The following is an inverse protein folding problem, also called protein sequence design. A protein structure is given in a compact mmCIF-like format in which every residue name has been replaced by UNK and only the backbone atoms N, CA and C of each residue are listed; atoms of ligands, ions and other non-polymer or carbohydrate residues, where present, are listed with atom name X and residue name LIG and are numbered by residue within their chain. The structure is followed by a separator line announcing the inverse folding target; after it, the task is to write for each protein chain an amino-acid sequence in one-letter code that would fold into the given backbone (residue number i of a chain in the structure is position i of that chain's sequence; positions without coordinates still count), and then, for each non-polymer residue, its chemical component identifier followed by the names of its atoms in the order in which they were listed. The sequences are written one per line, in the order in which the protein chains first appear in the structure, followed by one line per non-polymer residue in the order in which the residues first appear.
data_IF_798317449756
#
_entry.id   IF_798317449756
#
_cell.length_a   1.000
_cell.length_b   1.000
_cell.length_c   1.000
_cell.angle_alpha   90.00
_cell.angle_beta   90.00
_cell.angle_gamma   90.00
#
_symmetry.space_group_name_H-M   'P 1'
#
loop_
_entity.id
_entity.type
_entity.pdbx_description
1 polymer ?
#
# COMPACT_ATOMS: atom_id res chain seq x y z
N UNK A 1 14.05 10.22 -33.03
CA UNK A 1 13.22 9.08 -32.91
C UNK A 1 12.40 9.75 -31.69
N UNK A 2 11.76 9.51 -32.15
CA UNK A 2 10.47 9.05 -30.98
C UNK A 2 10.36 9.84 -29.46
N UNK A 3 10.02 11.19 -29.96
CA UNK A 3 9.31 11.89 -28.39
C UNK A 3 7.81 11.69 -28.36
N UNK A 4 7.36 10.03 -27.71
CA UNK A 4 5.79 9.61 -27.40
C UNK A 4 5.83 8.10 -27.16
N UNK A 5 6.48 7.73 -26.60
CA UNK A 5 6.06 6.23 -25.61
C UNK A 5 5.35 6.51 -24.78
N UNK A 6 3.82 6.27 -24.53
CA UNK A 6 3.38 5.94 -24.00
C UNK A 6 3.85 4.87 -22.79
N UNK A 7 3.35 5.12 -21.45
CA UNK A 7 3.85 4.26 -20.37
C UNK A 7 3.44 2.50 -21.09
N UNK A 8 4.40 2.10 -21.46
CA UNK A 8 4.12 0.06 -22.58
C UNK A 8 4.30 -0.06 -20.46
N UNK A 9 2.84 -0.97 -20.31
CA UNK A 9 1.96 -1.73 -19.34
C UNK A 9 2.72 -2.65 -19.70
N UNK A 10 3.63 -3.36 -19.09
CA UNK A 10 4.57 -4.22 -18.82
C UNK A 10 3.73 -5.42 -18.65
N UNK A 11 2.42 -6.03 -19.40
CA UNK A 11 1.72 -7.13 -19.34
C UNK A 11 2.03 -8.11 -18.26
N UNK A 12 3.14 -8.68 -18.26
CA UNK A 12 3.83 -9.88 -17.46
C UNK A 12 3.89 -9.54 -16.07
N UNK A 13 4.19 -8.33 -15.58
CA UNK A 13 4.16 -7.93 -14.12
C UNK A 13 2.99 -7.58 -14.11
N UNK A 14 1.78 -7.30 -14.37
CA UNK A 14 0.49 -6.99 -13.90
C UNK A 14 0.14 -8.49 -14.08
N UNK A 15 0.31 -9.37 -14.58
CA UNK A 15 -0.32 -10.59 -14.65
C UNK A 15 0.18 -11.46 -13.62
N UNK A 16 1.81 -11.21 -13.31
CA UNK A 16 2.52 -11.57 -12.17
C UNK A 16 1.62 -11.17 -10.77
N UNK A 17 1.50 -9.90 -10.45
CA UNK A 17 1.07 -9.48 -9.59
C UNK A 17 -0.73 -9.88 -9.01
N UNK A 18 -1.23 -10.49 -10.74
CA UNK A 18 -2.82 -10.21 -10.30
C UNK A 18 -2.78 -12.01 -9.55
N UNK A 19 -1.66 -12.54 -10.24
CA UNK A 19 -1.72 -13.78 -9.78
C UNK A 19 -1.50 -14.43 -8.19
N UNK A 20 -0.43 -13.23 -7.76
CA UNK A 20 0.26 -13.25 -6.11
C UNK A 20 -0.74 -12.85 -5.65
N UNK A 21 -1.94 -12.02 -6.00
CA UNK A 21 -2.75 -11.13 -5.07
C UNK A 21 -3.95 -12.39 -5.31
N UNK A 22 -4.44 -13.20 -6.31
CA UNK A 22 -4.90 -14.54 -6.14
C UNK A 22 -4.68 -15.33 -4.96
N UNK A 23 -3.01 -15.78 -5.31
CA UNK A 23 -2.51 -16.75 -4.30
C UNK A 23 -2.78 -16.36 -2.57
N UNK A 24 -2.41 -15.22 -2.60
CA UNK A 24 -2.35 -14.87 -1.26
C UNK A 24 -3.77 -14.94 -0.60
N UNK A 25 -4.54 -14.09 -1.06
CA UNK A 25 -6.43 -13.89 -0.60
C UNK A 25 -6.98 -15.74 -0.71
N UNK A 26 -6.33 -16.84 -1.62
CA UNK A 26 -7.35 -18.06 -1.33
C UNK A 26 -6.46 -18.55 -0.14
N UNK A 27 -5.05 -18.37 0.16
CA UNK A 27 -3.97 -18.71 1.67
C UNK A 27 -4.78 -18.22 2.90
N UNK A 28 -5.25 -16.71 2.85
CA UNK A 28 -6.24 -16.27 4.03
C UNK A 28 -7.59 -17.10 3.96
N UNK A 29 -8.20 -17.04 2.57
CA UNK A 29 -9.44 -17.44 2.72
C UNK A 29 -9.49 -19.52 3.48
N UNK A 30 -8.31 -20.36 2.96
CA UNK A 30 -8.24 -21.40 3.18
C UNK A 30 -7.49 -21.89 5.04
N UNK A 31 -7.14 -20.80 5.30
CA UNK A 31 -6.65 -20.54 6.51
C UNK A 31 -7.49 -20.13 7.68
N UNK A 32 -9.03 -19.49 7.04
CA UNK A 32 -9.42 -19.01 7.87
C UNK A 32 -11.00 -20.84 8.43
N UNK A 33 -11.17 -20.26 9.58
CA UNK A 33 -11.92 -21.44 10.11
C UNK A 33 -13.55 -21.08 10.09
N UNK A 34 -14.10 -21.56 8.90
CA UNK A 34 -15.47 -20.95 8.44
C UNK A 34 -16.25 -21.77 9.78
N UNK A 35 -16.91 -21.31 10.54
CA UNK A 35 -17.95 -21.60 11.40
C UNK A 35 -19.00 -21.44 11.39
N UNK A 36 -19.56 -20.40 10.28
CA UNK A 36 -20.33 -19.72 9.93
C UNK A 36 -20.16 -18.95 8.61
N UNK A 37 -20.67 -19.80 7.53
CA UNK A 37 -20.63 -18.83 6.46
C UNK A 37 -21.85 -18.25 5.91
N UNK A 38 -20.77 -16.71 6.19
CA UNK A 38 -21.72 -15.37 5.72
C UNK A 38 -21.96 -14.90 4.40
N UNK A 39 -20.62 -15.21 3.33
CA UNK A 39 -20.20 -15.38 2.21
C UNK A 39 -18.83 -14.31 2.12
N UNK A 40 -18.47 -14.14 0.71
CA UNK A 40 -17.48 -13.81 0.49
C UNK A 40 -17.03 -12.48 1.12
N UNK A 41 -17.89 -11.57 1.58
CA UNK A 41 -17.56 -10.30 1.67
C UNK A 41 -18.01 -9.83 2.98
N UNK A 42 -17.92 -10.99 4.09
CA UNK A 42 -18.14 -11.07 5.57
C UNK A 42 -16.43 -10.38 6.16
N UNK A 43 -17.33 -8.94 6.79
CA UNK A 43 -16.59 -8.23 7.38
C UNK A 43 -16.03 -8.21 8.87
N UNK A 44 -16.38 -9.49 9.03
CA UNK A 44 -16.09 -10.14 10.41
C UNK A 44 -14.30 -11.17 10.14
N UNK A 45 -14.49 -11.54 9.25
CA UNK A 45 -13.37 -12.61 8.34
C UNK A 45 -12.58 -11.57 7.86
N UNK A 46 -11.28 -12.31 7.99
CA UNK A 46 -10.12 -11.85 7.63
C UNK A 46 -10.41 -11.67 5.90
N UNK A 47 -10.77 -12.84 5.49
CA UNK A 47 -10.51 -12.91 3.74
C UNK A 47 -11.58 -11.52 3.51
N UNK A 48 -12.35 -11.32 4.03
CA UNK A 48 -13.87 -10.63 3.58
C UNK A 48 -12.72 -8.63 3.50
N UNK A 49 -12.05 -8.72 4.99
CA UNK A 49 -11.17 -7.52 4.85
C UNK A 49 -10.46 -7.39 4.23
N UNK A 50 -9.26 -8.84 3.54
CA UNK A 50 -8.57 -8.71 2.43
C UNK A 50 -9.00 -8.69 1.00
N UNK A 51 -10.00 -8.34 0.86
CA UNK A 51 -11.02 -7.82 -0.52
C UNK A 51 -10.99 -6.69 -0.54
N UNK A 52 -11.38 -6.51 0.67
CA UNK A 52 -11.61 -4.32 0.22
C UNK A 52 -10.20 -3.81 0.88
N UNK A 53 -9.17 -4.13 0.89
CA UNK A 53 -7.64 -3.69 1.28
C UNK A 53 -7.09 -4.23 -0.46
N UNK A 54 -7.66 -4.83 -1.05
CA UNK A 54 -7.02 -4.94 -2.85
C UNK A 54 -7.98 -4.25 -3.16
N UNK A 55 -9.41 -4.05 -3.23
CA UNK A 55 -10.33 -3.01 -3.93
C UNK A 55 -9.98 -1.44 -3.94
N UNK A 56 -9.38 -1.06 -2.46
CA UNK A 56 -8.49 0.11 -2.19
C UNK A 56 -7.06 -0.21 -2.66
N UNK A 57 -6.41 -0.76 -2.73
CA UNK A 57 -5.34 -1.05 -3.71
C UNK A 57 -5.16 -0.27 -5.27
N UNK A 58 -6.59 -1.44 -5.58
CA UNK A 58 -6.79 -1.31 -7.14
C UNK A 58 -6.98 0.85 -7.40
N UNK A 59 -7.92 1.44 -6.31
CA UNK A 59 -8.59 2.44 -6.24
C UNK A 59 -7.08 3.34 -6.33
N UNK A 60 -6.28 3.12 -5.10
CA UNK A 60 -5.34 4.17 -4.89
C UNK A 60 -4.12 3.78 -6.52
N UNK A 61 -3.81 2.48 -6.69
CA UNK A 61 -2.59 2.34 -7.94
C UNK A 61 -3.27 2.95 -8.81
N UNK A 62 -4.72 3.37 -9.34
CA UNK A 62 -5.16 4.08 -10.58
C UNK A 62 -5.30 5.47 -10.24
N UNK A 63 -5.42 6.06 -8.97
CA UNK A 63 -5.09 7.32 -8.91
C UNK A 63 -3.29 7.88 -8.67
N UNK A 64 -2.46 7.04 -8.39
CA UNK A 64 -1.09 7.48 -8.66
C UNK A 64 -1.14 7.56 -10.63
N UNK A 65 -1.74 6.43 -11.04
CA UNK A 65 -0.91 5.88 -12.31
C UNK A 65 -1.21 6.74 -13.18
N UNK A 66 -2.60 8.06 -12.88
CA UNK A 66 -2.42 9.34 -13.14
C UNK A 66 -2.22 10.47 -13.32
N UNK A 67 -1.54 10.50 -11.90
CA UNK A 67 -0.64 11.25 -11.75
C UNK A 67 0.98 11.23 -12.83
N UNK A 68 0.99 12.81 -12.70
CA UNK A 68 2.67 13.18 -13.71
C UNK A 68 3.50 12.72 -12.66
N UNK A 69 4.56 11.83 -13.13
CA UNK A 69 6.11 12.01 -12.63
C UNK A 69 6.47 13.35 -12.25
N UNK A 70 6.32 14.21 -12.76
CA UNK A 70 6.83 15.67 -12.51
C UNK A 70 6.51 16.13 -10.97
N UNK A 71 5.02 16.04 -10.68
CA UNK A 71 4.22 15.84 -9.42
C UNK A 71 5.09 15.38 -8.31
N UNK A 72 5.76 13.97 -8.69
CA UNK A 72 6.39 13.20 -7.75
C UNK A 72 7.62 14.18 -7.18
N UNK A 73 8.51 14.02 -8.33
CA UNK A 73 9.65 15.15 -8.77
C UNK A 73 9.31 16.60 -7.52
N UNK A 74 8.25 17.19 -7.10
CA UNK A 74 8.09 18.10 -7.08
C UNK A 74 8.09 18.27 -5.38
N UNK A 75 7.13 17.13 -5.44
CA UNK A 75 6.84 17.10 -3.89
C UNK A 75 7.32 15.94 -3.36
N UNK A 76 8.23 15.04 -3.55
CA UNK A 76 9.08 14.28 -2.85
C UNK A 76 9.57 14.60 -2.17
N UNK A 77 10.20 15.59 -1.22
CA UNK A 77 10.68 16.23 -0.28
C UNK A 77 10.00 16.26 0.65
N UNK A 78 8.82 17.09 0.72
CA UNK A 78 7.66 17.27 0.96
C UNK A 78 7.09 16.03 1.37
N UNK A 79 6.83 14.85 0.52
CA UNK A 79 6.38 13.14 1.12
C UNK A 79 7.22 12.37 1.50
N UNK A 80 8.61 13.04 1.45
CA UNK A 80 9.64 12.14 2.83
C UNK A 80 9.26 12.76 3.90
N UNK A 81 8.96 14.06 4.29
CA UNK A 81 9.52 14.89 5.54
C UNK A 81 7.79 14.72 5.97
N UNK A 82 6.79 14.42 5.32
CA UNK A 82 5.53 13.54 5.86
C UNK A 82 5.78 12.39 6.09
N UNK A 83 6.23 11.41 5.54
CA UNK A 83 6.26 10.37 5.87
C UNK A 83 7.73 10.06 6.87
N UNK A 84 8.68 11.16 7.52
CA UNK A 84 9.36 10.83 8.42
C UNK A 84 8.29 11.61 9.90
N UNK A 85 7.92 12.51 9.67
CA UNK A 85 6.98 12.85 10.97
C UNK A 85 6.28 11.81 11.23
N UNK A 86 5.24 10.93 10.25
CA UNK A 86 4.30 9.97 10.19
C UNK A 86 5.17 8.85 11.55
N UNK A 87 6.12 8.67 11.31
CA UNK A 87 7.26 7.87 11.87
C UNK A 87 7.38 8.31 13.47
N UNK A 88 7.74 9.25 13.42
CA UNK A 88 7.33 10.62 15.10
C UNK A 88 6.35 10.11 15.75
N UNK A 89 5.39 10.44 14.86
CA UNK A 89 3.76 10.41 15.83
C UNK A 89 3.62 8.95 16.18
N UNK A 90 4.02 7.82 15.94
CA UNK A 90 4.03 6.44 16.62
C UNK A 90 4.51 6.34 17.69
N UNK A 91 5.34 7.84 18.45
CA UNK A 91 5.75 7.71 19.71
C UNK A 91 4.66 8.56 20.71
N UNK A 92 3.57 9.04 20.16
CA UNK A 92 3.13 9.88 20.68
C UNK A 92 1.20 9.18 20.45
N UNK A 93 0.98 8.80 19.27
CA UNK A 93 -0.44 8.21 19.04
C UNK A 93 -0.57 6.61 18.70
N UNK A 94 0.96 5.88 18.74
CA UNK A 94 1.50 4.92 18.22
C UNK A 94 1.12 3.45 19.11
N UNK A 95 0.10 2.49 18.15
CA UNK A 95 -0.30 1.28 19.66
C UNK A 95 1.20 0.19 19.49
N UNK A 96 1.09 -0.32 20.44
CA UNK A 96 2.09 -1.27 21.37
C UNK A 96 1.18 -2.56 20.56
N UNK A 97 2.00 -3.40 19.25
CA UNK A 97 1.30 -4.55 18.95
C UNK A 97 2.62 -5.63 19.21
N UNK A 98 2.47 -6.64 19.67
CA UNK A 98 3.57 -7.95 19.87
C UNK A 98 4.91 -7.18 20.09
N UNK A 99 4.56 -6.20 21.23
CA UNK A 99 6.30 -5.18 22.16
C UNK A 99 6.62 -4.37 21.39
N UNK A 100 6.38 -4.09 20.00
CA UNK A 100 6.49 -2.69 19.00
C UNK A 100 5.16 -2.03 19.11
N UNK A 101 6.24 -0.41 18.81
CA UNK A 101 4.57 0.62 18.86
C UNK A 101 5.55 0.91 16.97
N UNK A 102 4.09 0.02 16.46
CA UNK A 102 4.68 0.44 14.89
C UNK A 102 3.49 0.80 13.87
N UNK A 103 2.05 1.24 14.78
CA UNK A 103 0.83 0.98 13.93
C UNK A 103 0.06 1.82 14.68
N UNK A 104 -0.56 2.74 13.67
CA UNK A 104 -1.72 3.63 13.80
C UNK A 104 -3.10 2.87 14.09
N UNK A 105 -4.02 2.41 15.12
CA UNK A 105 -5.20 1.82 15.19
C UNK A 105 -6.26 2.60 14.85
N UNK A 106 -6.81 2.87 13.70
CA UNK A 106 -7.85 3.65 13.16
C UNK A 106 -9.32 2.73 13.12
N UNK A 107 -9.69 2.54 14.71
CA UNK A 107 -10.97 1.58 15.19
C UNK A 107 -10.81 0.04 14.65
N UNK A 108 -11.82 -0.17 13.80
CA UNK A 108 -11.36 -1.86 12.83
C UNK A 108 -9.99 -1.86 11.91
N UNK A 109 -9.74 -0.67 11.79
CA UNK A 109 -8.24 -0.45 10.68
C UNK A 109 -6.89 -0.21 11.39
N UNK A 110 -5.81 -0.88 10.43
CA UNK A 110 -4.39 -0.50 11.19
C UNK A 110 -3.98 0.22 10.30
N UNK A 111 -3.08 0.76 10.36
CA UNK A 111 -2.72 1.69 9.22
C UNK A 111 -0.71 1.94 10.12
N UNK A 112 0.29 0.99 9.12
CA UNK A 112 1.47 1.31 9.28
C UNK A 112 2.41 2.26 9.01
N UNK A 113 2.84 3.24 8.92
CA UNK A 113 3.64 4.16 8.60
C UNK A 113 4.74 4.40 7.73
N UNK A 114 5.60 2.84 8.47
CA UNK A 114 6.95 2.46 7.84
C UNK A 114 6.74 1.81 6.21
N UNK A 115 5.18 1.66 6.09
CA UNK A 115 4.80 0.87 4.48
C UNK A 115 5.44 2.48 3.78
N UNK A 116 4.54 3.67 4.16
CA UNK A 116 4.67 4.95 3.62
C UNK A 116 6.36 5.29 3.43
N UNK A 117 6.79 5.20 4.58
CA UNK A 117 8.27 5.70 4.87
C UNK A 117 9.07 5.06 3.70
N UNK A 118 8.94 3.27 3.49
CA UNK A 118 9.94 2.56 2.68
C UNK A 118 9.56 3.88 1.32
N UNK A 119 8.37 3.74 0.89
CA UNK A 119 8.24 4.40 -0.68
C UNK A 119 8.64 6.14 -0.96
N UNK A 120 8.72 6.46 0.13
CA UNK A 120 8.77 8.01 0.44
C UNK A 120 10.55 8.26 0.58
N UNK A 121 10.72 7.59 1.25
CA UNK A 121 12.30 7.44 1.13
C UNK A 121 13.03 7.08 -0.31
N UNK A 122 12.72 5.67 -1.34
CA UNK A 122 12.84 5.26 -2.22
C UNK A 122 12.24 6.59 -3.75
N UNK A 123 11.67 7.28 -3.34
CA UNK A 123 11.29 8.57 -4.18
C UNK A 123 12.14 9.75 -3.84
N UNK A 124 12.75 10.17 -2.64
CA UNK A 124 13.31 11.03 -2.28
C UNK A 124 15.21 10.79 -2.53
N UNK A 125 15.12 9.48 -2.23
CA UNK A 125 16.92 8.78 -3.09
C UNK A 125 16.75 9.09 -4.62
N UNK A 126 15.91 8.91 -4.92
CA UNK A 126 15.77 9.10 -6.65
C UNK A 126 15.71 10.40 -7.09
N UNK A 127 15.31 11.24 -6.32
CA UNK A 127 15.26 12.80 -6.79
C UNK A 127 16.52 13.23 -6.59
N UNK A 128 17.01 13.05 -5.37
CA UNK A 128 18.29 13.56 -5.44
C UNK A 128 19.32 13.01 -6.13
N UNK A 129 19.31 11.76 -6.25
CA UNK A 129 20.82 11.14 -7.55
C UNK A 129 20.36 12.05 -8.80
N UNK A 130 19.61 13.04 -9.30
CA UNK A 130 18.67 13.68 -10.60
C UNK A 130 19.42 14.64 -10.00
N UNK A 131 20.16 15.19 -9.45
CA UNK A 131 20.67 17.18 -9.30
C UNK A 131 22.11 17.03 -8.88
#
# INVERSE_FOLDING_TARGET
MGIGDKPKFDIYIILIYLALILIGWLTIYSAAQVSQYHGILDMDQLYGKQILWIGLAFLIISFILAMDVKFFERFGSIIYIISLLSLLGLFVFGKELNGAKSWYSLGSMTLQPSEFAKAATALAVAIFKWY
#
